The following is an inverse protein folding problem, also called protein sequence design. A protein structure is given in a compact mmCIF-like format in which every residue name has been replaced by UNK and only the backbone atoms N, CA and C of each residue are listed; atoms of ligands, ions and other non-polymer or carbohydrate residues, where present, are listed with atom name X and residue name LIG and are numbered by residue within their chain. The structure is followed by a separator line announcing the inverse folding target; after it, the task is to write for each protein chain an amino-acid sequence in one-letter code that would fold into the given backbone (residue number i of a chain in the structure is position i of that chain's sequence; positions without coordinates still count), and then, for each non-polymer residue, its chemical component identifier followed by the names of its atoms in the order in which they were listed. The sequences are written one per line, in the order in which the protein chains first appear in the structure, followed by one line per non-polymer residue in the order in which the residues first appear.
data_IF_931396620672
#
_entry.id   IF_931396620672
#
_cell.length_a   1.000
_cell.length_b   1.000
_cell.length_c   1.000
_cell.angle_alpha   90.00
_cell.angle_beta   90.00
_cell.angle_gamma   90.00
#
_symmetry.space_group_name_H-M   'P 1'
#
loop_
_entity.id
_entity.type
_entity.pdbx_description
1 polymer ?
#
# COMPACT_ATOMS: atom_id res chain seq x y z
N UNK A 1 -14.75 17.47 13.76
CA UNK A 1 -14.91 16.30 13.99
C UNK A 1 -13.82 15.07 12.87
N UNK A 2 -12.61 15.40 12.93
CA UNK A 2 -11.68 14.43 12.08
C UNK A 2 -11.07 13.02 12.79
N UNK A 3 -10.99 12.32 12.19
CA UNK A 3 -10.62 10.86 12.67
C UNK A 3 -8.58 11.00 13.22
N UNK A 4 -8.01 12.27 12.54
CA UNK A 4 -6.85 12.61 13.22
C UNK A 4 -5.62 11.37 12.42
N UNK A 5 -6.29 10.96 11.79
CA UNK A 5 -5.16 9.52 10.95
C UNK A 5 -4.12 10.27 10.65
N UNK A 6 -2.80 9.54 10.70
CA UNK A 6 -1.73 10.21 10.10
C UNK A 6 -1.44 9.65 8.87
N UNK A 7 -1.85 8.62 8.46
CA UNK A 7 -1.08 7.77 7.48
C UNK A 7 -2.39 6.93 6.70
N UNK A 8 -2.63 6.54 5.53
CA UNK A 8 -2.80 5.53 5.11
C UNK A 8 -2.01 4.37 4.29
N UNK A 9 -2.35 2.82 4.48
CA UNK A 9 -2.16 1.67 4.09
C UNK A 9 -2.07 1.08 3.16
N UNK A 10 -2.28 0.73 2.50
CA UNK A 10 -2.58 -0.44 1.05
C UNK A 10 -1.76 -1.39 1.29
N UNK A 11 -2.46 -2.68 0.39
CA UNK A 11 -1.54 -4.02 0.38
C UNK A 11 -2.47 -4.24 -1.23
N UNK A 12 -1.59 -4.75 -1.87
CA UNK A 12 -1.85 -5.84 -2.94
C UNK A 12 -1.01 -7.05 -3.31
N UNK A 13 -1.31 -7.75 -3.98
CA UNK A 13 -0.08 -9.22 -3.90
C UNK A 13 0.54 -8.86 -5.28
N UNK A 14 1.93 -9.08 -4.99
CA UNK A 14 3.18 -8.71 -5.71
C UNK A 14 2.94 -9.04 -7.27
N UNK A 15 2.18 -9.89 -7.82
CA UNK A 15 1.68 -10.18 -9.32
C UNK A 15 0.86 -9.03 -9.81
N UNK A 16 -0.10 -8.62 -9.14
CA UNK A 16 -1.07 -7.30 -9.67
C UNK A 16 -0.07 -6.38 -9.65
N UNK A 17 0.17 -6.08 -10.73
CA UNK A 17 1.13 -4.96 -11.66
C UNK A 17 0.67 -3.92 -11.79
N UNK A 18 -1.13 -3.74 -11.65
CA UNK A 18 -2.13 -2.78 -12.10
C UNK A 18 -2.48 -2.18 -10.97
N UNK A 19 -2.37 -2.80 -9.65
CA UNK A 19 -2.70 -2.12 -8.58
C UNK A 19 -1.40 -1.15 -7.78
N UNK A 20 -0.17 -1.92 -8.39
CA UNK A 20 0.93 -1.25 -7.59
C UNK A 20 1.04 0.06 -8.18
N UNK A 21 1.05 -0.06 -9.84
CA UNK A 21 0.74 1.00 -10.57
C UNK A 21 -0.12 2.00 -10.18
N UNK A 22 -1.37 1.84 -9.62
CA UNK A 22 -2.22 2.47 -9.15
C UNK A 22 -1.95 3.18 -7.84
N UNK A 23 -1.80 2.36 -6.69
CA UNK A 23 -0.43 3.15 -5.63
C UNK A 23 0.25 3.83 -5.52
N UNK A 24 1.22 3.87 -6.60
CA UNK A 24 2.43 4.69 -6.87
C UNK A 24 1.71 5.75 -7.52
N UNK A 25 0.59 5.90 -8.88
CA UNK A 25 0.00 7.22 -8.97
C UNK A 25 -0.66 8.31 -8.35
N UNK A 26 -1.40 7.21 -7.16
CA UNK A 26 -1.62 8.12 -6.21
C UNK A 26 -0.94 8.63 -4.79
N UNK A 27 0.43 8.55 -5.26
CA UNK A 27 1.12 9.61 -4.52
C UNK A 27 1.37 8.07 -3.48
N UNK A 28 1.30 6.75 -3.00
CA UNK A 28 1.81 6.14 -2.10
C UNK A 28 3.23 5.30 -2.34
N UNK A 29 4.27 5.46 -1.29
CA UNK A 29 5.22 4.49 -1.49
C UNK A 29 5.27 3.33 -1.00
N UNK A 30 6.00 2.06 -1.54
CA UNK A 30 5.92 0.84 -1.00
C UNK A 30 7.00 0.64 -0.36
N UNK A 31 6.88 0.31 1.16
CA UNK A 31 7.27 0.70 2.39
C UNK A 31 7.72 -0.64 2.87
N UNK A 32 6.65 -1.73 2.68
CA UNK A 32 6.84 -3.57 3.05
C UNK A 32 6.48 -4.62 1.92
N UNK A 33 7.29 -5.45 2.12
CA UNK A 33 6.90 -6.67 1.23
C UNK A 33 6.78 -8.04 2.40
N UNK A 34 6.11 -8.48 2.42
CA UNK A 34 6.08 -10.19 3.01
C UNK A 34 5.25 -10.95 2.86
N UNK A 35 5.77 -12.54 2.74
CA UNK A 35 5.19 -13.54 2.32
C UNK A 35 3.73 -13.93 3.47
N UNK A 36 2.77 -13.98 2.74
CA UNK A 36 1.21 -13.93 3.67
C UNK A 36 0.42 -15.59 3.21
N UNK A 37 0.66 -16.13 4.05
CA UNK A 37 0.07 -17.59 3.50
C UNK A 37 0.42 -18.56 1.93
N UNK A 38 1.39 -17.70 2.18
CA UNK A 38 2.37 -18.87 1.06
C UNK A 38 2.51 -16.97 -0.52
N UNK A 39 1.43 -16.01 -0.30
CA UNK A 39 1.36 -15.21 -1.14
C UNK A 39 2.40 -13.83 -1.04
N UNK A 40 3.04 -13.34 -2.27
CA UNK A 40 3.65 -12.43 -1.30
C UNK A 40 3.08 -11.18 -1.40
N UNK A 41 3.09 -10.04 -0.69
CA UNK A 41 2.34 -9.13 -1.03
C UNK A 41 2.75 -7.82 -0.49
N UNK A 42 2.82 -6.93 -1.59
CA UNK A 42 3.55 -5.06 -1.30
C UNK A 42 2.45 -4.64 -0.55
N UNK A 43 3.14 -4.08 0.38
CA UNK A 43 2.64 -2.54 0.93
C UNK A 43 3.10 -1.54 0.75
N UNK A 44 1.81 -0.78 0.68
CA UNK A 44 2.37 0.77 0.29
C UNK A 44 1.15 1.95 1.07
N UNK A 45 2.15 2.75 1.86
CA UNK A 45 1.72 3.83 2.43
C UNK A 45 1.85 5.27 1.94
N UNK A 46 0.67 6.09 2.40
CA UNK A 46 0.89 7.66 1.81
C UNK A 46 0.34 8.18 3.43
N UNK A 47 1.20 9.32 3.70
CA UNK A 47 1.22 10.44 5.08
C UNK A 47 0.27 11.53 4.99
N UNK A 48 -0.34 11.85 6.25
CA UNK A 48 -0.75 13.64 6.11
C UNK A 48 -1.95 13.41 5.17
N UNK A 49 -3.37 12.43 5.75
CA UNK A 49 -4.15 12.54 4.98
C UNK A 49 -5.33 13.20 5.42
#
# INVERSE_FOLDING_TARGET
NELGYQYLLASCDQPNVESEKVAQRIGMRKVDEKIVNGNPLLFFRIDNI
#
